data_IF_904582500847
#
_entry.id   IF_904582500847
#
_cell.length_a   1.000
_cell.length_b   1.000
_cell.length_c   1.000
_cell.angle_alpha   90.00
_cell.angle_beta   90.00
_cell.angle_gamma   90.00
#
_symmetry.space_group_name_H-M   'P 1'
#
loop_
_entity.id
_entity.type
_entity.pdbx_description
1 polymer ?
#
# COMPACT_ATOMS: atom_id res chain seq x y z
N UNK A 1 16.90 -21.48 9.43
CA UNK A 1 15.55 -19.94 9.66
C UNK A 1 16.00 -20.30 11.33
N UNK A 2 15.62 -19.08 11.50
CA UNK A 2 15.21 -18.51 12.98
C UNK A 2 14.40 -17.92 13.38
N UNK A 3 13.61 -18.88 14.04
CA UNK A 3 12.50 -18.34 14.54
C UNK A 3 11.80 -17.24 15.50
N UNK A 4 12.83 -17.08 16.14
CA UNK A 4 13.11 -16.21 17.49
C UNK A 4 13.65 -15.27 17.20
N UNK A 5 14.36 -14.67 16.20
CA UNK A 5 15.13 -13.81 15.58
C UNK A 5 16.11 -13.51 16.78
N UNK A 6 17.08 -14.41 17.31
CA UNK A 6 17.68 -14.44 18.12
C UNK A 6 19.44 -13.42 18.18
N UNK A 7 19.54 -12.72 16.45
CA UNK A 7 19.61 -12.25 16.58
C UNK A 7 19.79 -10.36 16.65
N UNK A 8 18.48 -10.36 16.89
CA UNK A 8 17.80 -8.82 17.44
C UNK A 8 17.54 -8.41 18.62
N UNK A 9 17.83 -7.65 18.79
CA UNK A 9 17.23 -6.99 20.34
C UNK A 9 16.61 -6.29 19.86
N UNK A 10 16.18 -5.19 18.99
CA UNK A 10 15.28 -4.59 18.62
C UNK A 10 15.17 -4.60 17.32
N UNK A 11 13.52 -4.82 16.61
CA UNK A 11 12.49 -4.64 15.45
C UNK A 11 12.43 -3.53 15.46
N UNK A 12 12.29 -2.68 14.43
CA UNK A 12 11.66 -1.59 13.36
C UNK A 12 10.47 -2.09 12.59
N UNK A 13 9.47 -1.96 12.48
CA UNK A 13 8.56 -1.93 11.30
C UNK A 13 7.74 -0.39 11.33
N UNK A 14 8.42 0.16 10.24
CA UNK A 14 8.53 1.18 9.14
C UNK A 14 7.00 1.24 8.29
N UNK A 15 6.12 2.12 8.21
CA UNK A 15 4.78 2.07 7.03
C UNK A 15 4.51 1.87 7.48
N UNK A 16 4.09 1.15 8.83
CA UNK A 16 3.12 -0.10 8.61
C UNK A 16 1.16 0.51 8.22
N UNK A 17 0.96 1.45 7.72
CA UNK A 17 0.10 2.31 7.52
C UNK A 17 -0.55 1.89 6.04
N UNK A 18 0.92 1.07 5.52
CA UNK A 18 0.60 0.74 3.77
C UNK A 18 -0.49 -0.76 3.89
N UNK A 19 -0.18 -1.22 5.04
CA UNK A 19 -1.26 -2.44 5.51
C UNK A 19 -1.10 -3.49 4.17
N UNK A 20 0.28 -3.75 4.08
CA UNK A 20 0.52 -4.89 2.88
C UNK A 20 -0.03 -6.22 3.25
N UNK A 21 -0.59 -7.27 2.85
CA UNK A 21 -0.43 -8.40 3.46
C UNK A 21 0.59 -9.60 4.22
N UNK A 22 1.56 -8.94 3.67
CA UNK A 22 3.27 -9.74 3.98
C UNK A 22 3.65 -9.19 5.40
N UNK A 23 3.33 -7.74 5.64
CA UNK A 23 2.96 -6.86 6.46
C UNK A 23 2.06 -7.33 7.94
N UNK A 24 1.11 -7.40 7.66
CA UNK A 24 0.12 -8.02 8.60
C UNK A 24 0.31 -9.69 8.91
N UNK A 25 0.94 -10.36 7.98
CA UNK A 25 1.19 -11.73 8.50
C UNK A 25 2.85 -11.57 9.16
N UNK A 26 3.11 -11.14 9.12
CA UNK A 26 4.69 -10.29 9.91
C UNK A 26 4.23 -9.99 11.45
N UNK A 27 3.52 -8.98 11.46
CA UNK A 27 2.63 -8.36 12.43
C UNK A 27 2.53 -10.08 13.81
N UNK A 28 1.55 -10.46 12.92
CA UNK A 28 1.17 -11.72 14.07
C UNK A 28 2.40 -12.68 14.25
N UNK A 29 3.35 -13.04 13.23
CA UNK A 29 4.81 -13.66 14.14
C UNK A 29 5.71 -12.57 14.82
N UNK A 30 5.46 -11.44 15.01
CA UNK A 30 6.68 -11.16 15.65
C UNK A 30 5.81 -11.05 16.98
N UNK A 31 4.27 -10.45 17.14
CA UNK A 31 3.46 -10.61 18.13
C UNK A 31 3.51 -12.00 18.90
N UNK A 32 3.67 -13.11 18.24
CA UNK A 32 4.23 -14.56 18.75
C UNK A 32 5.57 -14.95 19.45
N UNK A 33 6.68 -13.94 19.09
CA UNK A 33 7.96 -13.74 18.94
C UNK A 33 8.06 -12.75 20.63
N UNK A 34 7.51 -12.07 20.67
CA UNK A 34 7.44 -10.99 22.23
C UNK A 34 6.96 -11.84 22.88
N UNK A 35 5.94 -12.69 22.63
CA UNK A 35 4.89 -13.93 23.85
C UNK A 35 6.18 -14.95 24.23
N UNK A 36 7.18 -15.17 23.84
CA UNK A 36 8.26 -16.14 23.92
C UNK A 36 9.76 -15.58 24.38
N UNK A 37 10.07 -13.87 24.14
CA UNK A 37 11.39 -13.38 24.36
C UNK A 37 10.93 -12.01 25.31
N UNK A 38 11.10 -12.17 26.39
CA UNK A 38 11.19 -10.54 26.95
C UNK A 38 11.73 -9.84 27.06
N UNK A 39 12.85 -10.29 26.48
CA UNK A 39 14.46 -9.40 26.21
C UNK A 39 14.31 -8.31 24.55
N UNK A 40 13.50 -9.13 23.60
CA UNK A 40 13.27 -8.08 22.49
C UNK A 40 12.16 -7.18 23.16
N UNK A 41 12.75 -5.99 21.67
CA UNK A 41 11.52 -4.99 21.48
C UNK A 41 11.12 -4.80 20.55
N UNK A 42 10.05 -4.71 20.17
CA UNK A 42 9.36 -4.18 19.04
C UNK A 42 8.75 -2.90 18.64
N UNK A 43 9.01 -2.03 17.94
CA UNK A 43 8.61 -0.84 17.61
C UNK A 43 7.62 -0.56 16.46
N UNK A 44 6.60 -0.20 16.13
CA UNK A 44 5.71 0.06 15.03
C UNK A 44 5.88 1.68 14.61
N UNK A 45 6.19 1.81 13.37
CA UNK A 45 6.54 3.03 13.07
C UNK A 45 5.40 3.51 11.96
N UNK A 46 4.63 4.67 12.02
CA UNK A 46 4.04 5.19 10.96
C UNK A 46 3.74 6.73 10.96
N UNK A 47 3.31 7.74 9.80
CA UNK A 47 2.97 8.53 9.78
C UNK A 47 1.35 8.63 9.93
N UNK A 48 0.37 7.63 9.82
CA UNK A 48 -1.42 7.97 9.70
C UNK A 48 -1.36 6.89 9.92
N UNK A 49 -1.66 6.23 11.19
CA UNK A 49 -1.81 4.66 11.58
C UNK A 49 -3.14 4.89 12.48
N UNK A 50 -4.09 4.02 12.37
CA UNK A 50 -5.07 3.89 13.40
C UNK A 50 -4.86 3.39 14.79
N UNK A 51 -4.47 4.06 15.94
CA UNK A 51 -3.71 3.63 16.80
C UNK A 51 -4.50 2.97 17.79
N UNK A 52 -5.73 3.07 17.62
CA UNK A 52 -6.55 2.15 18.36
C UNK A 52 -6.12 0.64 17.81
N UNK A 53 -6.97 0.16 16.77
CA UNK A 53 -6.09 -1.29 16.27
C UNK A 53 -5.05 -1.63 16.62
N UNK A 54 -3.66 -0.56 16.31
CA UNK A 54 -2.66 -1.61 16.90
C UNK A 54 -1.99 -1.87 18.35
N UNK A 55 -2.75 -0.26 19.23
CA UNK A 55 -2.44 -0.79 20.55
C UNK A 55 -3.10 -1.78 20.90
N UNK A 56 -4.55 -2.13 20.87
CA UNK A 56 -5.65 -3.17 21.18
C UNK A 56 -4.63 -3.85 21.02
N UNK A 57 -4.47 -4.72 19.48
CA UNK A 57 -3.57 -5.87 18.71
C UNK A 57 -2.51 -6.29 19.25
N UNK A 58 -1.71 -5.44 19.63
CA UNK A 58 -0.22 -5.17 21.18
C UNK A 58 -0.28 -5.40 22.18
N UNK A 59 -1.77 -4.90 22.86
CA UNK A 59 -1.62 -4.30 23.96
C UNK A 59 -0.98 -3.20 24.10
N UNK A 60 -0.14 -1.95 23.75
CA UNK A 60 1.10 -1.81 23.60
C UNK A 60 0.82 -0.18 23.89
N UNK A 61 1.60 0.77 24.23
CA UNK A 61 1.60 1.93 24.64
C UNK A 61 1.81 2.94 23.30
N UNK A 62 1.24 3.94 23.31
CA UNK A 62 1.38 4.70 21.83
C UNK A 62 2.62 5.99 22.79
N UNK A 63 2.93 6.81 21.57
CA UNK A 63 3.78 7.66 21.44
C UNK A 63 3.74 8.66 20.47
N UNK A 64 3.37 9.77 20.34
CA UNK A 64 2.87 10.23 19.51
C UNK A 64 3.95 11.79 19.49
N UNK A 65 4.64 11.46 18.02
CA UNK A 65 5.64 12.69 18.13
C UNK A 65 5.32 13.31 17.08
N UNK A 66 5.27 14.79 17.46
CA UNK A 66 4.31 16.10 16.16
C UNK A 66 5.37 16.39 15.77
N UNK A 67 4.78 16.34 14.17
CA UNK A 67 5.81 16.35 13.28
C UNK A 67 5.79 18.13 12.93
N UNK A 68 6.82 18.88 12.93
CA UNK A 68 7.11 20.29 12.50
C UNK A 68 6.47 20.65 10.90
N UNK A 69 5.57 20.57 11.09
CA UNK A 69 5.23 21.10 9.24
C UNK A 69 4.17 22.39 9.38
N UNK A 70 4.95 22.89 8.76
CA UNK A 70 4.38 24.28 8.26
C UNK A 70 2.53 23.83 7.57
N UNK A 71 1.41 25.39 8.15
CA UNK A 71 0.32 25.52 7.64
C UNK A 71 0.06 25.23 6.13
N UNK A 72 -0.58 24.28 5.58
CA UNK A 72 -1.40 24.21 3.97
C UNK A 72 -2.39 24.65 3.99
N UNK A 73 -3.12 25.37 3.14
CA UNK A 73 -4.44 25.82 2.82
C UNK A 73 -4.89 24.41 1.92
N UNK A 74 -5.86 24.15 2.63
CA UNK A 74 -6.65 23.49 1.46
C UNK A 74 -7.84 24.25 0.85
N UNK A 75 -7.65 23.53 -0.63
CA UNK A 75 -8.52 24.30 -1.56
C UNK A 75 -9.53 23.16 -2.53
N UNK A 76 -10.82 22.79 -2.37
CA UNK A 76 -11.77 21.94 -2.77
C UNK A 76 -11.99 22.76 -4.47
N UNK A 77 -11.53 21.60 -5.21
CA UNK A 77 -11.94 22.12 -7.06
C UNK A 77 -13.36 21.26 -7.26
N UNK A 78 -14.29 21.11 -6.86
CA UNK A 78 -14.60 19.96 -7.37
C UNK A 78 -15.15 20.23 -9.52
N UNK A 79 -14.72 18.92 -9.91
CA UNK A 79 -14.34 18.82 -11.61
C UNK A 79 -15.48 17.65 -12.16
N UNK A 80 -16.44 17.87 -13.07
CA UNK A 80 -16.82 16.40 -13.79
C UNK A 80 -15.52 15.34 -13.47
N UNK A 81 -16.54 13.96 -13.48
CA UNK A 81 -15.94 12.95 -13.48
C UNK A 81 -14.80 12.76 -14.94
N UNK A 82 -15.36 13.09 -15.39
CA UNK A 82 -14.57 12.99 -17.07
C UNK A 82 -13.47 13.91 -17.15
N UNK A 83 -13.10 14.98 -16.69
CA UNK A 83 -12.26 15.90 -16.58
C UNK A 83 -11.46 15.31 -15.25
N UNK A 84 -11.17 14.57 -14.63
CA UNK A 84 -10.34 14.02 -13.49
C UNK A 84 -9.01 13.74 -13.85
N UNK A 85 -9.21 13.32 -15.24
CA UNK A 85 -7.39 13.36 -15.55
C UNK A 85 -7.27 14.53 -15.69
N UNK A 86 -6.51 15.02 -14.94
CA UNK A 86 -5.99 16.71 -14.93
C UNK A 86 -6.13 17.04 -16.40
N UNK A 87 -6.02 18.00 -17.34
CA UNK A 87 -5.75 18.79 -18.28
C UNK A 87 -4.63 19.67 -18.08
N UNK A 88 -3.53 19.27 -18.58
CA UNK A 88 -2.10 20.34 -18.55
C UNK A 88 -2.81 21.75 -18.10
N UNK A 89 -3.48 22.26 -19.21
CA UNK A 89 -3.65 23.76 -18.85
C UNK A 89 -4.83 24.57 -18.03
N UNK A 90 -5.43 23.91 -17.01
CA UNK A 90 -6.06 23.69 -15.72
C UNK A 90 -4.91 23.86 -14.95
N UNK A 91 -3.63 22.80 -14.73
CA UNK A 91 -2.67 23.53 -13.69
C UNK A 91 -1.88 24.16 -14.37
N UNK A 92 -1.70 24.42 -15.48
CA UNK A 92 -0.74 25.59 -15.86
C UNK A 92 -1.16 26.81 -15.34
N UNK A 93 -3.16 27.35 -15.40
CA UNK A 93 -3.35 28.43 -14.81
C UNK A 93 -3.51 28.30 -13.31
N UNK A 94 -3.54 27.13 -12.71
CA UNK A 94 -3.63 27.21 -11.83
C UNK A 94 -2.20 27.74 -10.92
N UNK A 95 -1.15 26.72 -11.62
CA UNK A 95 0.09 27.25 -11.27
C UNK A 95 1.09 28.85 -11.61
N UNK A 96 -0.10 28.89 -12.92
CA UNK A 96 0.55 31.01 -13.25
C UNK A 96 -0.16 31.25 -12.07
N UNK A 97 -1.26 31.25 -11.35
CA UNK A 97 -2.03 32.45 -10.89
C UNK A 97 -1.19 32.55 -8.99
N UNK A 98 -0.43 31.61 -8.99
CA UNK A 98 0.62 31.72 -8.28
C UNK A 98 1.65 33.16 -8.12
N UNK A 99 1.56 33.80 -7.53
CA UNK A 99 3.03 34.75 -7.21
C UNK A 99 4.52 34.08 -7.83
N UNK A 100 5.42 34.96 -8.52
CA UNK A 100 6.47 34.23 -8.80
C UNK A 100 7.52 34.11 -8.12
N UNK A 101 7.38 34.95 -7.03
CA UNK A 101 7.95 35.18 -5.83
C UNK A 101 8.34 33.80 -4.61
N UNK A 102 6.99 33.69 -4.98
CA UNK A 102 6.12 32.47 -4.10
C UNK A 102 5.84 31.27 -4.61
N UNK A 103 6.51 31.12 -5.79
CA UNK A 103 6.02 29.52 -6.85
C UNK A 103 7.69 28.53 -5.99
N UNK A 104 6.74 27.56 -5.69
CA UNK A 104 7.87 26.54 -5.24
C UNK A 104 7.69 25.39 -5.95
N UNK A 105 7.51 24.43 -5.70
CA UNK A 105 7.36 22.87 -6.61
C UNK A 105 6.43 22.79 -6.54
N UNK A 106 5.68 21.69 -7.60
CA UNK A 106 4.11 21.45 -7.43
C UNK A 106 4.27 19.72 -7.95
N UNK A 107 3.74 19.31 -6.83
CA UNK A 107 3.69 17.82 -6.78
C UNK A 107 1.88 17.16 -7.15
N UNK A 108 1.92 16.39 -7.95
CA UNK A 108 0.69 15.84 -8.76
C UNK A 108 0.62 14.99 -8.54
N UNK A 109 -0.47 14.31 -8.24
CA UNK A 109 -0.51 12.87 -7.46
C UNK A 109 -1.78 12.33 -8.55
N UNK A 110 -1.02 11.40 -9.36
CA UNK A 110 -2.21 10.58 -10.69
C UNK A 110 -2.13 9.16 -10.19
N UNK A 111 -3.43 8.36 -10.67
CA UNK A 111 -3.24 7.29 -10.08
C UNK A 111 -2.60 6.27 -11.25
N UNK A 112 -2.32 6.39 -12.23
CA UNK A 112 -1.54 5.44 -12.95
C UNK A 112 0.13 6.14 -14.34
N UNK A 113 0.58 5.05 -14.62
CA UNK A 113 1.36 5.23 -15.26
C UNK A 113 0.85 6.24 -16.76
N UNK A 114 -0.16 5.91 -17.33
CA UNK A 114 -0.40 6.33 -18.54
C UNK A 114 -1.64 7.59 -18.38
N UNK A 115 -1.71 7.84 -17.19
CA UNK A 115 -2.38 8.82 -16.71
C UNK A 115 -1.64 10.17 -16.71
N UNK A 116 -0.53 9.49 -16.05
CA UNK A 116 1.09 10.56 -15.70
C UNK A 116 1.68 10.96 -16.96
N UNK A 117 2.36 9.88 -18.07
CA UNK A 117 2.65 9.67 -19.31
C UNK A 117 1.76 10.87 -20.26
N UNK A 118 0.32 10.90 -20.28
CA UNK A 118 -0.56 12.07 -21.07
C UNK A 118 -0.41 13.12 -20.54
N UNK A 119 -0.57 13.31 -19.00
CA UNK A 119 -0.43 14.57 -18.24
C UNK A 119 0.97 14.93 -18.30
N UNK A 120 2.23 14.37 -18.47
CA UNK A 120 3.74 14.91 -18.84
C UNK A 120 4.05 15.45 -19.93
N UNK A 121 3.47 14.97 -21.12
CA UNK A 121 3.28 15.36 -22.85
C UNK A 121 2.85 17.09 -22.51
N UNK A 122 1.15 17.01 -22.28
CA UNK A 122 0.85 17.92 -22.43
C UNK A 122 1.31 19.19 -20.94
N UNK A 123 2.18 19.18 -20.71
CA UNK A 123 2.72 20.31 -19.41
C UNK A 123 4.28 20.03 -19.76
N UNK A 124 5.03 19.59 -20.81
CA UNK A 124 6.51 18.96 -21.41
C UNK A 124 7.10 20.83 -21.52
N UNK A 125 6.25 21.37 -22.17
CA UNK A 125 6.57 22.99 -22.61
C UNK A 125 6.77 23.82 -20.98
N UNK A 126 5.72 23.46 -20.52
CA UNK A 126 5.06 24.35 -19.25
C UNK A 126 6.60 23.85 -18.48
N UNK A 127 7.17 22.82 -17.93
CA UNK A 127 7.98 22.07 -16.87
C UNK A 127 9.67 22.45 -17.69
N UNK A 128 9.57 22.52 -19.03
CA UNK A 128 11.06 23.00 -19.02
C UNK A 128 10.94 24.64 -19.18
N UNK A 129 9.95 25.42 -19.03
CA UNK A 129 10.25 27.09 -18.78
C UNK A 129 10.72 26.92 -17.12
N UNK A 130 9.43 26.02 -16.21
CA UNK A 130 8.98 26.23 -15.22
C UNK A 130 10.93 25.51 -13.56
N UNK A 131 10.94 24.55 -14.64
CA UNK A 131 11.56 22.93 -13.72
C UNK A 131 11.30 22.67 -12.36
N UNK A 132 9.68 22.59 -12.23
CA UNK A 132 9.13 22.84 -11.06
C UNK A 132 7.76 21.69 -10.70
N UNK A 133 7.76 21.13 -11.06
CA UNK A 133 6.70 19.82 -11.61
C UNK A 133 7.15 18.64 -11.63
N UNK A 134 6.26 17.35 -10.55
CA UNK A 134 6.75 15.96 -10.39
C UNK A 134 5.21 15.57 -10.52
N UNK A 135 5.11 14.45 -11.57
CA UNK A 135 4.24 13.90 -11.44
C UNK A 135 4.56 12.42 -10.84
N UNK A 136 3.51 12.11 -9.93
CA UNK A 136 3.90 11.09 -9.02
C UNK A 136 2.36 10.04 -8.62
N UNK A 137 2.86 8.73 -8.31
CA UNK A 137 1.46 7.87 -7.97
C UNK A 137 1.85 7.93 -6.68
N UNK A 138 1.03 7.32 -5.56
CA UNK A 138 1.18 7.32 -3.97
C UNK A 138 2.79 7.17 -3.51
N UNK A 139 3.75 6.89 -4.61
CA UNK A 139 5.15 6.63 -4.27
C UNK A 139 5.57 8.28 -3.15
N UNK A 140 5.33 9.01 -3.50
CA UNK A 140 5.24 9.91 -3.18
C UNK A 140 4.23 10.64 -1.83
N UNK A 141 3.36 10.13 -1.72
CA UNK A 141 2.79 9.75 -0.53
C UNK A 141 3.08 9.30 0.95
N UNK A 142 4.11 8.21 0.65
CA UNK A 142 5.23 7.44 1.44
C UNK A 142 6.42 7.61 1.34
N UNK A 143 6.92 6.65 0.63
CA UNK A 143 7.86 6.14 0.06
C UNK A 143 9.48 7.32 -0.70
N UNK A 144 8.52 8.34 -0.70
CA UNK A 144 10.30 9.46 -0.96
C UNK A 144 9.80 10.65 -0.76
N UNK A 145 11.38 11.36 0.13
CA UNK A 145 10.97 12.63 0.48
C UNK A 145 11.48 13.70 -1.09
N UNK A 146 10.76 14.50 -1.45
CA UNK A 146 11.20 15.27 -2.10
C UNK A 146 11.55 16.81 -1.94
N UNK A 147 12.16 17.49 -1.78
CA UNK A 147 12.54 18.60 -1.24
C UNK A 147 11.99 19.93 -2.05
N UNK A 148 11.11 20.89 -1.24
CA UNK A 148 10.92 22.45 -1.98
C UNK A 148 9.42 22.30 -2.59
N UNK A 149 8.35 21.10 -2.24
CA UNK A 149 7.27 20.89 -2.55
C UNK A 149 6.23 21.82 -1.96
N UNK A 150 6.04 22.65 -2.14
CA UNK A 150 5.15 23.90 -1.87
C UNK A 150 3.34 23.43 -2.40
N UNK A 151 3.42 23.09 -3.17
CA UNK A 151 2.17 22.50 -3.86
C UNK A 151 1.13 21.44 -4.42
N UNK A 152 0.31 21.08 -3.70
CA UNK A 152 -0.31 19.76 -4.08
C UNK A 152 -1.30 20.16 -4.90
N UNK A 153 -1.28 18.93 -5.81
CA UNK A 153 -2.29 18.52 -7.05
C UNK A 153 -2.96 17.17 -6.67
N UNK A 154 -3.81 17.11 -5.71
CA UNK A 154 -4.56 16.06 -5.37
C UNK A 154 -6.05 15.19 -6.39
N UNK A 155 -5.98 14.05 -6.81
CA UNK A 155 -7.34 13.56 -7.66
C UNK A 155 -7.92 12.85 -6.89
N UNK A 156 -7.57 12.51 -5.63
CA UNK A 156 -8.29 11.91 -4.92
C UNK A 156 -7.89 10.46 -4.99
N UNK A 157 -7.52 9.92 -6.33
CA UNK A 157 -7.39 9.02 -6.85
C UNK A 157 -6.45 7.73 -6.79
N UNK A 158 -6.35 6.36 -6.52
CA UNK A 158 -5.31 5.54 -6.38
C UNK A 158 -5.62 4.52 -7.44
N UNK A 159 -4.54 3.51 -8.06
CA UNK A 159 -4.89 2.27 -8.73
C UNK A 159 -3.78 1.18 -7.60
N UNK A 160 -4.83 0.69 -7.14
CA UNK A 160 -4.70 -1.06 -6.29
C UNK A 160 -5.35 -1.91 -7.05
N UNK A 161 -4.21 -3.01 -6.66
CA UNK A 161 -5.25 -4.91 -6.84
C UNK A 161 -6.37 -4.73 -5.93
N UNK A 162 -7.57 -4.86 -6.78
CA UNK A 162 -8.78 -5.61 -6.63
C UNK A 162 -9.05 -6.99 -6.86
N UNK A 163 -9.60 -7.51 -6.07
CA UNK A 163 -9.84 -9.18 -6.49
C UNK A 163 -11.29 -9.69 -6.64
N UNK A 164 -11.28 -9.74 -7.55
CA UNK A 164 -12.77 -10.46 -7.84
C UNK A 164 -13.09 -12.15 -7.39
N UNK A 165 -13.71 -12.17 -6.37
CA UNK A 165 -13.38 -14.03 -6.00
C UNK A 165 -14.52 -14.41 -6.69
N UNK A 166 -15.93 -14.40 -7.53
CA UNK A 166 -16.61 -14.87 -8.53
C UNK A 166 -15.62 -14.99 -9.91
N UNK A 167 -14.77 -13.85 -10.04
CA UNK A 167 -14.43 -14.42 -11.92
C UNK A 167 -12.80 -15.03 -11.50
N UNK A 168 -12.29 -15.06 -9.89
CA UNK A 168 -11.28 -15.83 -9.69
C UNK A 168 -9.98 -14.95 -10.32
N UNK A 169 -10.15 -13.33 -10.45
CA UNK A 169 -8.84 -12.59 -10.98
C UNK A 169 -8.38 -11.40 -9.97
N UNK A 170 -7.31 -10.59 -9.85
CA UNK A 170 -7.01 -9.93 -9.61
C UNK A 170 -6.90 -8.76 -10.50
N UNK A 171 -7.46 -7.62 -10.54
CA UNK A 171 -7.05 -6.80 -11.21
C UNK A 171 -7.08 -5.12 -11.01
N UNK A 172 -5.86 -4.66 -11.50
CA UNK A 172 -5.72 -3.74 -11.00
C UNK A 172 -7.18 -2.57 -11.22
N UNK A 173 -7.21 -1.60 -10.55
CA UNK A 173 -8.42 -1.01 -10.77
C UNK A 173 -8.81 0.54 -9.76
N UNK A 174 -9.02 1.41 -10.21
CA UNK A 174 -8.63 2.95 -9.90
C UNK A 174 -9.70 2.70 -8.56
N UNK A 175 -9.20 3.45 -7.32
CA UNK A 175 -10.13 3.42 -5.99
C UNK A 175 -10.25 5.03 -5.71
N UNK A 176 -10.99 5.36 -4.77
CA UNK A 176 -11.16 6.63 -3.94
C UNK A 176 -9.50 6.24 -2.61
N UNK A 177 -8.53 7.48 -2.74
CA UNK A 177 -7.79 6.95 -1.52
C UNK A 177 -9.26 7.06 -0.06
N UNK A 178 -8.23 7.36 1.03
CA UNK A 178 -8.62 7.38 2.43
C UNK A 178 -8.10 8.43 2.65
N UNK A 179 -8.86 9.12 4.45
CA UNK A 179 -8.51 10.72 4.47
C UNK A 179 -7.46 10.53 4.91
N UNK A 180 -7.01 9.51 5.68
CA UNK A 180 -4.97 9.16 6.48
C UNK A 180 -4.46 9.68 4.68
N UNK A 181 -4.58 9.00 3.61
CA UNK A 181 -3.92 8.90 2.48
C UNK A 181 -3.92 10.20 1.96
N UNK A 182 -5.12 11.22 1.67
CA UNK A 182 -5.45 12.37 1.81
C UNK A 182 -4.07 13.40 2.42
N UNK A 183 -4.62 13.66 3.92
CA UNK A 183 -3.71 14.13 4.78
C UNK A 183 -1.91 13.88 4.64
N UNK A 184 -1.72 13.06 4.32
CA UNK A 184 -0.23 12.42 4.09
C UNK A 184 -0.04 13.31 2.52
N UNK A 185 -0.54 13.10 1.22
CA UNK A 185 -0.70 14.02 0.45
C UNK A 185 -0.31 15.43 0.22
N UNK A 186 -1.26 16.18 1.39
CA UNK A 186 -1.45 17.04 1.54
C UNK A 186 -0.22 17.90 2.52
N UNK A 187 0.07 17.32 3.39
CA UNK A 187 1.39 17.07 4.47
C UNK A 187 2.68 17.35 3.52
N UNK A 188 2.90 16.93 2.40
CA UNK A 188 4.20 16.71 1.33
C UNK A 188 4.65 18.58 0.95
N UNK A 189 3.30 19.06 1.02
CA UNK A 189 3.58 20.68 0.95
C UNK A 189 4.00 21.57 1.84
N UNK A 190 4.04 20.91 3.37
CA UNK A 190 4.14 21.69 4.56
C UNK A 190 5.41 21.02 5.32
N UNK A 191 6.30 21.07 4.31
CA UNK A 191 7.82 20.16 4.69
C UNK A 191 8.47 21.81 5.28
N UNK A 192 8.66 22.47 3.66
CA UNK A 192 9.90 23.20 3.66
C UNK A 192 9.42 24.73 3.69
N UNK A 193 7.75 24.81 4.13
CA UNK A 193 7.23 25.98 4.32
C UNK A 193 5.85 26.08 4.25
N UNK A 194 4.98 27.12 4.57
CA UNK A 194 3.99 27.05 4.19
C UNK A 194 3.57 26.60 2.72
N UNK A 195 2.52 25.72 2.40
CA UNK A 195 2.23 25.54 1.31
C UNK A 195 0.39 25.36 0.33
N UNK A 196 0.25 24.79 -0.11
CA UNK A 196 -1.33 25.04 -0.97
C UNK A 196 -1.45 23.54 -1.47
N UNK A 197 -2.55 23.03 -1.23
CA UNK A 197 -3.53 21.76 -1.50
C UNK A 197 -4.63 21.63 -2.29
N UNK A 198 -4.62 21.36 -3.47
CA UNK A 198 -5.82 21.90 -4.15
C UNK A 198 -6.69 20.29 -4.16
N UNK A 199 -7.76 19.95 -3.75
CA UNK A 199 -8.22 18.67 -4.07
C UNK A 199 -9.41 18.88 -5.17
N UNK A 200 -9.11 17.95 -6.21
CA UNK A 200 -9.74 17.72 -7.28
C UNK A 200 -10.88 17.35 -7.24
N UNK A 201 -11.79 17.26 -6.09
CA UNK A 201 -12.91 16.54 -5.42
C UNK A 201 -13.57 17.63 -4.44
N UNK A 202 -14.89 17.32 -4.60
CA UNK A 202 -15.69 18.15 -3.66
C UNK A 202 -15.18 18.10 -1.96
N UNK A 203 -15.27 19.01 -1.21
CA UNK A 203 -15.41 18.56 0.18
C UNK A 203 -16.50 17.41 0.98
N UNK A 204 -17.85 17.29 0.51
CA UNK A 204 -18.59 16.43 0.72
C UNK A 204 -17.72 14.72 0.39
N UNK A 205 -17.18 14.72 -1.03
CA UNK A 205 -16.84 13.68 -1.23
C UNK A 205 -15.56 13.25 -0.53
N UNK A 206 -14.75 14.10 0.05
CA UNK A 206 -13.42 13.93 1.09
C UNK A 206 -14.29 13.77 2.56
N UNK A 207 -15.25 14.14 2.78
CA UNK A 207 -16.21 13.65 4.23
C UNK A 207 -16.51 11.89 3.86
N UNK A 208 -16.97 11.51 2.81
CA UNK A 208 -17.37 10.31 2.81
C UNK A 208 -16.10 9.34 2.51
N UNK A 209 -15.18 9.66 2.67
CA UNK A 209 -13.50 8.80 2.37
C UNK A 209 -13.73 7.72 3.71
N UNK A 210 -13.10 6.59 3.34
CA UNK A 210 -12.90 6.28 5.10
C UNK A 210 -11.47 6.72 5.47
N UNK A 211 -11.92 6.77 7.20
CA UNK A 211 -10.52 6.61 7.46
C UNK A 211 -9.06 6.90 7.08
N UNK A 212 -8.90 5.13 6.68
CA UNK A 212 -7.94 4.38 6.90
C UNK A 212 -8.28 3.47 5.20
N UNK A 213 -6.63 3.36 4.40
CA UNK A 213 -7.03 2.56 3.41
C UNK A 213 -7.53 1.04 3.66
N UNK A 214 -8.12 0.66 3.08
CA UNK A 214 -8.45 -0.90 3.30
C UNK A 214 -7.12 -1.87 3.30
N UNK A 215 -7.33 -2.23 3.99
CA UNK A 215 -5.60 -3.88 4.15
C UNK A 215 -6.19 -4.49 3.26
N UNK A 216 -4.76 -4.78 2.09
CA UNK A 216 -4.51 -5.67 1.48
C UNK A 216 -4.98 -7.01 1.75
N UNK A 217 -5.25 -7.68 2.72
CA UNK A 217 -5.31 -8.44 3.31
C UNK A 217 -6.87 -8.92 3.14
N UNK A 218 -7.85 -8.22 2.93
CA UNK A 218 -9.32 -8.18 3.01
C UNK A 218 -9.69 -8.06 0.87
N UNK A 219 -8.24 -7.81 0.38
CA UNK A 219 -8.73 -7.29 -1.06
C UNK A 219 -7.90 -8.24 -2.31
N UNK A 220 -7.20 -9.11 -1.65
CA UNK A 220 -6.24 -10.05 -2.34
C UNK A 220 -6.36 -11.53 -2.33
N UNK A 221 -5.86 -12.46 -3.21
CA UNK A 221 -6.04 -13.93 -2.87
C UNK A 221 -5.05 -14.54 -1.68
N UNK A 222 -5.39 -15.09 -0.77
CA UNK A 222 -4.61 -15.37 0.23
C UNK A 222 -3.38 -17.06 0.38
N UNK A 223 -3.45 -17.39 -1.26
CA UNK A 223 -2.76 -18.20 -1.33
C UNK A 223 -1.00 -18.59 -0.43
N UNK A 224 -0.53 -17.41 -1.16
CA UNK A 224 1.03 -17.44 -0.98
C UNK A 224 1.00 -17.82 0.78
N UNK A 225 0.00 -16.81 1.41
CA UNK A 225 0.08 -16.84 2.90
C UNK A 225 -0.56 -17.95 3.43
N UNK A 226 -1.76 -18.49 2.91
CA UNK A 226 -1.90 -20.04 3.49
C UNK A 226 -0.75 -21.03 3.39
N UNK A 227 -0.34 -20.78 2.56
CA UNK A 227 1.22 -21.72 2.02
C UNK A 227 2.18 -21.73 3.13
N UNK A 228 2.35 -19.90 3.30
CA UNK A 228 3.33 -20.09 4.56
C UNK A 228 2.58 -20.41 5.96
N UNK A 229 1.45 -20.04 6.29
CA UNK A 229 0.86 -20.52 7.70
C UNK A 229 1.08 -22.35 7.78
N UNK A 230 0.94 -22.83 6.31
CA UNK A 230 0.80 -24.33 6.33
C UNK A 230 2.55 -24.74 6.89
N UNK A 231 2.90 -24.25 5.90
CA UNK A 231 4.67 -24.95 6.00
C UNK A 231 5.64 -24.10 7.21
N UNK A 232 5.08 -23.40 8.17
CA UNK A 232 5.42 -22.66 9.35
C UNK A 232 4.95 -23.78 10.59
N UNK A 233 3.77 -24.37 9.92
CA UNK A 233 3.00 -25.29 10.88
C UNK A 233 2.50 -24.11 11.73
N UNK A 234 1.68 -22.70 11.53
CA UNK A 234 1.52 -21.68 12.67
C UNK A 234 -0.65 -22.11 12.78
N UNK A 235 -0.58 -23.18 12.63
CA UNK A 235 -2.30 -23.90 12.53
C UNK A 235 -2.68 -23.71 11.30
N UNK A 236 -4.39 -23.82 11.51
CA UNK A 236 -5.42 -23.31 10.95
C UNK A 236 -5.28 -22.22 10.06
N UNK A 237 -5.28 -22.00 8.66
CA UNK A 237 -5.21 -20.53 8.16
C UNK A 237 -6.39 -19.59 8.44
N UNK A 238 -7.69 -20.54 9.05
CA UNK A 238 -9.01 -20.03 9.12
C UNK A 238 -8.87 -19.01 10.46
N UNK A 239 -8.33 -19.78 11.50
CA UNK A 239 -8.16 -19.33 13.09
C UNK A 239 -6.98 -18.47 13.43
N UNK A 240 -5.99 -18.14 11.93
CA UNK A 240 -4.84 -17.39 12.36
C UNK A 240 -4.79 -16.07 12.87
N UNK A 241 -4.85 -15.10 14.02
CA UNK A 241 -5.06 -14.24 14.55
C UNK A 241 -3.77 -12.91 13.54
N UNK A 242 -4.81 -12.63 12.44
CA UNK A 242 -4.25 -11.48 11.59
C UNK A 242 -4.84 -10.20 12.62
N UNK A 243 -3.78 -8.95 12.31
CA UNK A 243 -4.52 -7.96 13.24
C UNK A 243 -5.99 -7.43 12.30
N UNK A 244 -6.18 -7.81 11.50
CA UNK A 244 -7.82 -7.60 10.79
C UNK A 244 -8.24 -8.63 9.94
N UNK A 245 -9.37 -9.77 10.22
CA UNK A 245 -9.62 -11.03 9.70
C UNK A 245 -9.79 -10.75 8.17
N UNK A 246 -8.99 -11.37 7.70
CA UNK A 246 -9.87 -11.57 5.78
C UNK A 246 -11.02 -11.86 5.45
N UNK A 247 -11.74 -12.01 4.72
CA UNK A 247 -13.21 -12.60 4.30
C UNK A 247 -13.07 -13.82 4.40
N UNK A 248 -14.02 -14.72 5.20
CA UNK A 248 -13.85 -16.04 4.91
C UNK A 248 -13.87 -16.77 3.76
N UNK A 249 -14.80 -16.12 2.85
CA UNK A 249 -14.97 -16.78 1.60
C UNK A 249 -13.86 -16.70 0.47
N UNK A 250 -12.35 -15.54 0.77
CA UNK A 250 -11.03 -15.47 -0.01
C UNK A 250 -10.20 -16.48 0.91
N UNK A 251 -10.71 -17.06 1.81
CA UNK A 251 -9.97 -18.16 2.66
C UNK A 251 -10.53 -19.09 2.15
N UNK A 252 -11.30 -19.74 1.93
CA UNK A 252 -11.71 -21.08 1.27
C UNK A 252 -11.54 -20.85 -0.43
N UNK A 253 -11.75 -20.09 -0.92
CA UNK A 253 -11.79 -19.97 -2.20
C UNK A 253 -9.50 -19.98 -2.39
N UNK A 254 -8.82 -19.48 -1.48
CA UNK A 254 -7.67 -19.83 -1.77
C UNK A 254 -7.25 -21.49 -1.40
N UNK A 255 -7.75 -21.65 -0.34
CA UNK A 255 -7.45 -23.21 0.05
C UNK A 255 -7.75 -23.81 -1.40
N UNK A 256 -8.87 -23.98 -1.89
CA UNK A 256 -9.60 -24.68 -2.99
C UNK A 256 -8.23 -24.63 -4.31
N UNK A 257 -8.02 -23.21 -4.59
CA UNK A 257 -7.18 -23.10 -5.08
C UNK A 257 -5.88 -23.64 -5.24
N UNK A 258 -5.60 -24.10 -4.12
CA UNK A 258 -4.46 -24.76 -3.31
C UNK A 258 -4.39 -25.94 -3.59
N UNK A 259 -5.12 -26.50 -3.33
CA UNK A 259 -5.75 -27.95 -3.12
C UNK A 259 -5.71 -28.57 -5.15
N UNK A 260 -6.37 -27.75 -6.00
CA UNK A 260 -6.85 -27.62 -7.17
C UNK A 260 -5.13 -27.82 -7.96
N UNK A 261 -4.01 -27.00 -7.46
CA UNK A 261 -3.18 -27.13 -8.04
C UNK A 261 -2.16 -28.22 -7.49
N UNK A 262 -2.68 -28.83 -6.75
CA UNK A 262 -2.14 -29.76 -5.51
C UNK A 262 -0.62 -29.46 -4.41
N UNK A 263 -0.63 -28.08 -4.49
CA UNK A 263 -0.06 -27.78 -3.20
C UNK A 263 -0.44 -28.24 -1.72
N UNK A 264 -1.93 -28.27 -1.49
CA UNK A 264 -1.97 -29.15 -0.44
C UNK A 264 -2.94 -30.05 -0.91
N UNK A 265 -3.05 -31.07 0.14
CA UNK A 265 -3.73 -32.72 -0.10
C UNK A 265 -5.33 -32.10 -0.05
N UNK A 266 -6.22 -33.35 0.03
CA UNK A 266 -7.35 -32.97 0.07
C UNK A 266 -7.72 -32.89 2.01
N UNK A 267 -7.12 -33.03 2.71
CA UNK A 267 -7.26 -32.58 4.39
C UNK A 267 -5.97 -31.87 4.43
N UNK A 268 -5.72 -30.53 3.41
CA UNK A 268 -5.15 -29.42 3.29
C UNK A 268 -4.06 -29.72 4.11
N UNK A 269 -3.80 -30.78 4.01
CA UNK A 269 -1.60 -31.04 4.62
C UNK A 269 -1.22 -30.22 3.15
N UNK A 270 0.29 -29.88 3.64
CA UNK A 270 1.08 -29.17 2.55
C UNK A 270 1.76 -30.71 2.01
N UNK A 271 1.83 -30.53 0.76
CA UNK A 271 2.65 -31.43 -0.46
C UNK A 271 3.75 -31.41 -0.20
N UNK A 272 4.45 -32.52 -1.15
CA UNK A 272 6.12 -32.15 -1.57
C UNK A 272 6.17 -30.90 -2.65
N UNK A 273 4.90 -31.03 -3.68
CA UNK A 273 5.17 -29.21 -4.28
C UNK A 273 4.99 -28.12 -3.83
N UNK A 274 4.16 -28.04 -2.79
CA UNK A 274 3.16 -26.82 -1.89
C UNK A 274 4.88 -26.72 -0.81
N UNK A 275 5.44 -27.28 -0.32
CA UNK A 275 6.61 -27.17 0.53
C UNK A 275 7.86 -26.25 -0.74
N UNK A 276 7.67 -26.74 -1.84
CA UNK A 276 8.71 -26.45 -2.75
C UNK A 276 7.92 -24.53 -3.05
N UNK A 277 6.80 -24.36 -3.48
CA UNK A 277 6.01 -23.24 -3.52
C UNK A 277 6.42 -22.32 -2.59
N UNK A 278 6.03 -23.21 -0.73
CA UNK A 278 6.59 -22.15 0.08
C UNK A 278 7.63 -20.94 -0.03
N UNK A 279 8.34 -21.80 -1.05
CA UNK A 279 10.32 -21.12 -0.86
C UNK A 279 10.00 -20.31 -1.35
N UNK A 280 9.41 -20.00 -2.97
CA UNK A 280 9.39 -18.95 -4.12
C UNK A 280 9.47 -18.19 -3.79
N UNK A 281 9.57 -17.10 -4.19
CA UNK A 281 9.07 -15.50 -3.84
C UNK A 281 8.34 -14.88 -5.41
N UNK A 282 7.21 -15.70 -5.33
CA UNK A 282 6.39 -15.39 -6.40
C UNK A 282 5.01 -15.83 -6.09
N UNK A 283 4.44 -15.74 -7.58
CA UNK A 283 2.58 -16.38 -7.44
C UNK A 283 3.02 -17.88 -7.54
N UNK A 284 2.20 -18.11 -6.95
CA UNK A 284 1.65 -19.88 -6.72
C UNK A 284 1.70 -20.37 -7.96
N UNK A 285 0.42 -20.16 -9.10
CA UNK A 285 0.51 -20.40 -10.18
C UNK A 285 2.00 -20.63 -11.27
N UNK A 286 2.01 -19.66 -10.68
CA UNK A 286 3.75 -19.23 -11.48
C UNK A 286 5.36 -19.96 -11.29
N UNK A 287 4.94 -20.31 -9.78
CA UNK A 287 6.15 -21.40 -9.11
C UNK A 287 5.69 -22.60 -9.67
N UNK A 288 4.15 -23.03 -9.71
CA UNK A 288 4.18 -24.44 -10.43
C UNK A 288 4.80 -24.25 -11.88
N UNK A 289 4.16 -23.95 -12.62
CA UNK A 289 4.76 -23.64 -13.67
C UNK A 289 6.42 -23.96 -13.79
N UNK A 290 6.90 -22.86 -13.06
CA UNK A 290 8.75 -23.09 -13.37
C UNK A 290 9.35 -24.25 -12.57
N UNK A 291 8.72 -25.20 -11.60
CA UNK A 291 8.57 -26.24 -11.19
C UNK A 291 8.44 -27.54 -12.38
N UNK A 292 7.50 -26.94 -12.74
CA UNK A 292 7.17 -28.36 -14.03
C UNK A 292 7.84 -28.05 -15.02
N UNK A 293 8.12 -27.02 -15.54
CA UNK A 293 9.01 -26.27 -16.79
C UNK A 293 10.42 -27.42 -16.49
N UNK A 294 11.06 -27.27 -15.13
CA UNK A 294 12.29 -27.48 -14.97
C UNK A 294 12.47 -29.34 -14.94
N UNK A 295 11.07 -29.94 -14.29
CA UNK A 295 11.16 -30.89 -14.24
C UNK A 295 10.76 -31.83 -15.69
N UNK A 296 10.68 -31.16 -16.48
CA UNK A 296 10.36 -30.97 -18.49
C UNK A 296 11.59 -31.08 -18.71
N UNK A 297 12.46 -30.26 -18.27
CA UNK A 297 13.57 -30.34 -19.00
C UNK A 297 13.86 -28.11 -19.81
N UNK A 298 12.95 -27.73 -19.61
CA UNK A 298 12.60 -26.83 -20.75
C UNK A 298 13.28 -25.38 -19.86
N UNK A 299 13.49 -25.48 -18.58
CA UNK A 299 14.35 -24.52 -18.09
C UNK A 299 15.93 -25.20 -17.84
N UNK A 300 17.04 -24.19 -19.06
CA UNK A 300 18.15 -24.66 -18.45
C UNK A 300 18.90 -23.63 -17.01
N UNK A 301 19.61 -24.34 -16.44
CA UNK A 301 20.01 -23.34 -15.15
C UNK A 301 21.57 -23.10 -15.56
#
# INVERSE_FOLDING_TARGET
>A
SDPLLSNYDVIIIDEIHERHVTGDFLLEMLKQVIRRREDIRLILMSATINIELFSNYFNAPTIKVPGKVYPVRVEYMPIAEEDRIFSGDKLKELHQSIPSNERGDLLIFQSGINEISKLAEELKLYANYTKKCIISTNIAETSVTIDGIRFIIDSGKVKEMGYDIECGVSKLSEYWISKASAMQRMGRAGRTGPGECFRFYSENEFENLNDFAIPEIKRIPLESIILQICAFNLGNPRDFDFIEKPPIENIIHSINHLKNINALDHLERLTPLGKMLSNMPIDVSLGKMLIMAMFMGFVII
#
